data_IF_857134243523
#
_entry.id   IF_857134243523
#
_cell.length_a   1.000
_cell.length_b   1.000
_cell.length_c   1.000
_cell.angle_alpha   90.00
_cell.angle_beta   90.00
_cell.angle_gamma   90.00
#
_symmetry.space_group_name_H-M   'P 1'
#
loop_
_entity.id
_entity.type
_entity.pdbx_description
1 polymer ?
#
# COMPACT_ATOMS: atom_id res chain seq x y z
N UNK A 1 -19.43 58.73 -9.71
CA UNK A 1 -17.76 58.25 -9.41
C UNK A 1 -17.56 56.97 -10.91
N UNK A 2 -17.53 57.13 -12.14
CA UNK A 2 -17.50 57.04 -13.45
C UNK A 2 -16.26 56.64 -14.00
N UNK A 3 -15.63 55.29 -13.52
CA UNK A 3 -14.58 54.94 -14.28
C UNK A 3 -13.52 55.28 -14.93
N UNK A 4 -12.18 55.79 -14.10
CA UNK A 4 -10.91 56.31 -14.83
C UNK A 4 -10.43 55.10 -15.15
N UNK A 5 -10.94 54.28 -15.55
CA UNK A 5 -10.31 52.69 -16.32
C UNK A 5 -10.59 52.83 -17.32
N UNK A 6 -11.17 54.03 -18.61
CA UNK A 6 -11.27 54.13 -19.59
C UNK A 6 -10.17 55.02 -19.99
N UNK A 7 -9.14 56.14 -19.10
CA UNK A 7 -8.51 56.85 -19.55
C UNK A 7 -7.12 56.22 -19.58
N UNK A 8 -6.87 54.95 -19.36
CA UNK A 8 -5.37 54.23 -19.53
C UNK A 8 -6.05 52.42 -20.06
N UNK A 9 -6.28 52.26 -21.30
CA UNK A 9 -6.69 51.51 -21.29
C UNK A 9 -5.74 50.21 -21.07
N UNK A 10 -5.60 49.05 -20.91
CA UNK A 10 -4.37 47.70 -20.30
C UNK A 10 -3.59 47.54 -21.46
N UNK A 11 -4.46 47.25 -22.73
CA UNK A 11 -3.79 46.82 -23.84
C UNK A 11 -2.63 47.71 -24.22
N UNK A 12 -2.92 49.12 -23.87
CA UNK A 12 -2.09 49.98 -24.45
C UNK A 12 -0.19 50.20 -23.82
N UNK A 13 -0.80 49.74 -22.85
CA UNK A 13 0.58 49.68 -21.48
C UNK A 13 1.79 49.16 -21.71
N UNK A 14 1.14 48.07 -22.36
CA UNK A 14 2.37 47.13 -22.40
C UNK A 14 3.32 47.41 -24.10
N UNK A 15 2.70 48.43 -24.69
CA UNK A 15 2.97 48.34 -26.01
C UNK A 15 3.67 49.71 -25.73
N UNK A 16 3.38 50.70 -24.93
CA UNK A 16 4.26 51.72 -24.91
C UNK A 16 5.95 51.55 -24.40
N UNK A 17 5.45 50.56 -23.13
CA UNK A 17 7.18 50.42 -22.40
C UNK A 17 7.97 49.71 -23.88
N UNK A 18 7.66 48.59 -24.55
CA UNK A 18 7.90 47.53 -25.44
C UNK A 18 8.79 48.97 -26.38
N UNK A 19 7.69 49.76 -27.15
CA UNK A 19 8.19 51.04 -28.12
C UNK A 19 9.70 51.50 -27.59
N UNK A 20 9.37 51.95 -26.08
CA UNK A 20 10.12 52.48 -25.77
C UNK A 20 12.11 51.63 -25.63
N UNK A 21 11.45 50.53 -25.80
CA UNK A 21 12.38 49.63 -25.68
C UNK A 21 13.18 49.52 -26.64
N UNK A 22 12.57 49.97 -28.08
CA UNK A 22 13.04 49.59 -29.70
C UNK A 22 12.22 48.30 -30.41
N UNK A 23 11.18 47.97 -29.79
CA UNK A 23 10.15 46.71 -30.01
C UNK A 23 9.32 47.52 -30.96
N UNK A 24 8.51 46.96 -32.38
CA UNK A 24 7.74 47.34 -33.04
C UNK A 24 6.86 46.36 -33.76
N UNK A 25 5.67 46.31 -33.82
CA UNK A 25 4.45 45.04 -34.14
C UNK A 25 5.38 44.73 -35.55
N UNK A 26 5.37 43.85 -35.65
CA UNK A 26 5.81 43.31 -36.97
C UNK A 26 7.31 42.77 -37.13
N UNK A 27 8.25 43.83 -36.64
CA UNK A 27 9.33 44.30 -36.66
C UNK A 27 10.08 43.23 -35.94
N UNK A 28 11.02 42.19 -36.29
CA UNK A 28 12.47 41.94 -35.69
C UNK A 28 12.83 42.67 -34.94
N UNK A 29 13.54 42.08 -33.56
CA UNK A 29 14.50 42.76 -32.29
C UNK A 29 15.62 42.17 -32.73
N UNK A 30 17.44 43.26 -33.06
CA UNK A 30 18.48 43.04 -33.51
C UNK A 30 18.78 43.38 -34.71
N UNK A 31 19.98 42.82 -34.76
CA UNK A 31 20.69 43.58 -35.84
C UNK A 31 20.23 43.05 -37.10
N UNK A 32 19.41 42.57 -37.26
CA UNK A 32 19.16 42.15 -38.88
C UNK A 32 17.60 42.41 -38.83
N UNK A 33 16.86 43.54 -38.25
CA UNK A 33 15.85 43.61 -38.26
C UNK A 33 14.50 43.53 -39.36
N UNK A 34 14.87 43.11 -41.03
CA UNK A 34 14.51 43.96 -41.60
C UNK A 34 13.36 42.88 -42.43
N UNK A 35 13.62 41.52 -41.88
CA UNK A 35 12.41 40.75 -41.93
C UNK A 35 11.13 40.82 -40.77
N UNK A 36 10.17 40.87 -41.71
CA UNK A 36 8.83 40.57 -41.09
C UNK A 36 8.83 38.98 -40.69
N UNK A 37 8.78 38.94 -39.65
CA UNK A 37 8.54 37.67 -39.29
C UNK A 37 7.33 37.29 -39.14
N UNK A 38 6.44 36.61 -39.38
CA UNK A 38 4.99 36.21 -39.00
C UNK A 38 4.91 35.56 -37.84
N UNK A 39 4.33 35.90 -36.61
CA UNK A 39 3.64 35.19 -35.33
C UNK A 39 3.51 34.00 -35.69
N UNK A 40 4.29 32.63 -36.03
CA UNK A 40 4.12 31.82 -35.81
C UNK A 40 3.76 31.24 -34.06
N UNK A 41 2.01 31.52 -33.75
CA UNK A 41 1.60 31.23 -32.87
C UNK A 41 1.48 29.82 -32.73
N UNK A 42 2.39 29.29 -32.46
CA UNK A 42 1.91 28.01 -32.22
C UNK A 42 1.50 27.86 -30.98
N UNK A 43 0.18 27.93 -30.51
CA UNK A 43 -0.59 27.32 -29.17
C UNK A 43 -0.46 25.77 -29.38
N UNK A 44 0.61 25.29 -28.82
CA UNK A 44 1.08 23.62 -28.40
C UNK A 44 -0.19 23.98 -27.20
N UNK A 45 -1.29 23.57 -27.69
CA UNK A 45 -2.40 23.03 -26.98
C UNK A 45 -1.81 21.64 -26.07
N UNK A 46 -1.10 21.77 -24.96
CA UNK A 46 -0.78 20.47 -24.43
C UNK A 46 -1.97 20.24 -24.20
N UNK A 47 -3.18 19.28 -24.67
CA UNK A 47 -4.02 18.09 -24.15
C UNK A 47 -3.80 18.35 -22.62
N UNK A 48 -5.14 18.36 -21.83
CA UNK A 48 -5.13 18.45 -20.47
C UNK A 48 -4.82 19.99 -19.65
N UNK A 49 -4.38 21.09 -20.47
CA UNK A 49 -4.70 22.47 -19.41
C UNK A 49 -5.54 23.34 -19.41
N UNK A 50 -6.62 22.90 -19.72
CA UNK A 50 -7.88 23.39 -20.41
C UNK A 50 -8.66 24.45 -18.97
N UNK A 51 -7.92 24.44 -17.96
CA UNK A 51 -7.91 24.55 -16.43
C UNK A 51 -7.37 26.05 -16.48
N UNK A 52 -7.59 27.45 -16.73
CA UNK A 52 -6.34 28.33 -16.18
C UNK A 52 -6.79 28.65 -14.87
N UNK A 53 -6.31 27.22 -13.62
CA UNK A 53 -5.82 27.49 -12.90
C UNK A 53 -4.62 27.70 -12.70
N UNK A 54 -3.89 28.55 -11.80
CA UNK A 54 -2.42 28.54 -11.50
C UNK A 54 -1.84 27.59 -10.23
N UNK A 55 -0.79 27.41 -10.67
CA UNK A 55 -0.21 26.64 -9.79
C UNK A 55 -0.36 25.36 -9.39
N UNK A 56 -1.07 24.34 -10.41
CA UNK A 56 -1.16 22.93 -10.95
C UNK A 56 -2.56 22.40 -9.84
N UNK A 57 -3.57 23.30 -9.28
CA UNK A 57 -4.47 22.76 -8.46
C UNK A 57 -5.53 22.35 -9.54
N UNK A 58 -5.20 20.45 -9.55
CA UNK A 58 -6.83 19.94 -10.00
C UNK A 58 -8.33 19.35 -9.09
N UNK A 59 -9.15 20.49 -10.33
CA UNK A 59 -10.57 20.67 -9.16
C UNK A 59 -11.10 18.92 -9.83
N UNK A 60 -10.96 18.53 -10.28
CA UNK A 60 -11.36 17.26 -10.80
C UNK A 60 -11.57 16.35 -9.03
N UNK A 61 -10.65 16.37 -8.46
CA UNK A 61 -10.69 15.55 -7.10
C UNK A 61 -11.75 16.17 -5.94
N UNK A 62 -12.31 17.30 -6.60
CA UNK A 62 -13.02 18.13 -5.50
C UNK A 62 -14.42 17.89 -6.03
N UNK A 63 -14.82 17.22 -7.73
CA UNK A 63 -16.38 17.56 -8.09
C UNK A 63 -17.01 16.49 -7.72
N UNK A 64 -16.40 15.26 -6.41
CA UNK A 64 -17.38 14.10 -6.44
C UNK A 64 -18.15 14.88 -5.69
N UNK A 65 -19.46 14.72 -5.28
CA UNK A 65 -20.79 14.96 -4.56
C UNK A 65 -20.54 14.85 -3.35
N UNK A 66 -20.47 15.76 -2.18
CA UNK A 66 -20.25 15.78 -0.88
C UNK A 66 -21.73 14.26 -0.44
N UNK A 67 -21.23 12.83 -0.20
CA UNK A 67 -22.30 12.09 -0.47
C UNK A 67 -22.24 12.17 1.40
N UNK A 68 -23.60 12.42 1.76
CA UNK A 68 -23.86 12.24 3.36
C UNK A 68 -23.19 11.30 4.07
N UNK A 69 -22.31 11.75 4.59
CA UNK A 69 -21.11 10.14 5.32
C UNK A 69 -22.09 10.25 6.52
N UNK A 70 -22.44 9.37 7.17
CA UNK A 70 -23.12 8.97 8.04
C UNK A 70 -22.34 7.68 9.02
N UNK A 71 -22.65 7.34 10.10
CA UNK A 71 -22.60 6.49 10.84
C UNK A 71 -21.83 5.15 10.29
N UNK A 72 -20.95 4.24 10.47
CA UNK A 72 -20.94 3.31 9.81
C UNK A 72 -20.35 3.09 8.06
N UNK A 73 -20.60 4.59 7.72
CA UNK A 73 -20.14 4.65 6.36
C UNK A 73 -18.66 4.32 5.88
N UNK A 74 -18.03 3.97 5.01
CA UNK A 74 -16.84 3.51 4.62
C UNK A 74 -16.45 4.60 3.78
N UNK A 75 -14.85 4.77 4.27
CA UNK A 75 -14.64 6.05 3.76
C UNK A 75 -13.41 6.26 3.07
N UNK A 76 -12.61 6.59 2.94
CA UNK A 76 -11.09 6.56 2.36
C UNK A 76 -10.56 7.87 2.29
N UNK A 77 -9.53 8.20 2.96
CA UNK A 77 -8.70 9.78 3.36
C UNK A 77 -7.96 9.62 2.13
N UNK A 78 -8.34 10.70 1.33
CA UNK A 78 -7.44 11.49 0.12
C UNK A 78 -6.42 12.44 0.16
N UNK A 79 -6.10 12.79 1.34
CA UNK A 79 -4.99 13.76 1.58
C UNK A 79 -4.45 14.16 2.97
N UNK A 80 -3.51 14.49 3.49
CA UNK A 80 -2.74 14.38 4.54
C UNK A 80 -1.67 13.29 4.95
N UNK A 81 -1.62 12.87 6.43
CA UNK A 81 -0.52 11.83 6.94
C UNK A 81 -1.15 10.63 6.76
N UNK A 82 -2.29 10.45 6.56
CA UNK A 82 -3.09 9.55 6.70
C UNK A 82 -3.49 8.95 5.12
N UNK A 83 -3.59 9.44 4.09
CA UNK A 83 -3.80 9.57 2.57
C UNK A 83 -3.91 7.80 2.48
N UNK A 84 -4.82 7.36 1.93
CA UNK A 84 -4.66 6.17 1.38
C UNK A 84 -5.71 4.73 2.28
N UNK A 85 -5.87 5.60 3.58
CA UNK A 85 -6.04 4.31 4.54
C UNK A 85 -7.57 4.63 4.26
N UNK A 86 -7.99 2.86 4.08
CA UNK A 86 -9.89 3.15 4.03
C UNK A 86 -10.29 2.27 5.76
N UNK A 87 -11.45 3.05 6.14
CA UNK A 87 -11.35 2.71 7.08
C UNK A 87 -13.52 3.27 7.33
N UNK A 88 -14.25 2.37 8.64
CA UNK A 88 -15.27 2.83 9.15
C UNK A 88 -15.15 4.14 9.76
N UNK A 89 -16.34 5.01 9.42
CA UNK A 89 -16.73 5.91 10.38
C UNK A 89 -17.53 5.27 11.53
N UNK A 90 -16.88 5.56 12.40
CA UNK A 90 -17.25 4.96 14.22
C UNK A 90 -18.25 6.15 14.45
N UNK A 91 -17.77 7.16 14.80
CA UNK A 91 -18.58 8.90 15.26
C UNK A 91 -18.11 9.94 14.32
N UNK A 92 -18.97 10.75 14.43
CA UNK A 92 -18.86 11.88 13.29
C UNK A 92 -19.03 13.14 14.66
N UNK A 93 -18.34 13.69 15.16
CA UNK A 93 -17.81 15.09 15.02
C UNK A 93 -18.49 16.54 13.86
N UNK A 94 -18.48 17.04 14.30
CA UNK A 94 -18.58 18.89 13.95
C UNK A 94 -17.73 19.16 12.78
N UNK A 95 -16.77 18.78 12.64
CA UNK A 95 -15.66 18.91 11.59
C UNK A 95 -14.66 17.87 11.93
N UNK A 96 -14.71 16.83 12.64
CA UNK A 96 -13.90 15.53 12.25
C UNK A 96 -14.63 14.07 12.66
N UNK A 97 -14.28 13.30 11.92
CA UNK A 97 -14.62 11.77 12.59
C UNK A 97 -13.79 10.72 12.85
N UNK A 98 -14.00 10.15 13.84
CA UNK A 98 -13.20 9.56 14.32
C UNK A 98 -13.14 7.79 13.25
N UNK A 99 -12.92 7.45 12.98
CA UNK A 99 -12.22 6.23 12.35
C UNK A 99 -11.94 5.15 12.51
N UNK A 100 -12.46 4.12 12.45
CA UNK A 100 -12.02 2.92 12.71
C UNK A 100 -10.85 1.80 11.52
N UNK A 101 -9.66 2.03 11.78
CA UNK A 101 -9.35 1.56 10.52
C UNK A 101 -9.24 -0.19 10.52
N UNK A 102 -9.25 -0.83 9.12
CA UNK A 102 -9.37 -1.97 9.12
C UNK A 102 -7.96 -3.35 9.54
N UNK A 103 -7.10 -2.33 9.22
CA UNK A 103 -5.75 -2.78 9.86
C UNK A 103 -4.65 -3.03 10.67
N UNK A 104 -5.40 -2.44 12.02
CA UNK A 104 -5.36 -2.11 13.00
C UNK A 104 -6.32 -1.56 14.13
N UNK A 105 -6.86 -2.57 15.36
CA UNK A 105 -7.59 -2.09 16.71
C UNK A 105 -7.25 -0.02 17.22
N UNK A 106 -6.88 0.48 15.94
CA UNK A 106 -6.60 1.98 16.48
C UNK A 106 -7.62 3.31 15.89
N UNK A 107 -8.21 3.66 16.69
CA UNK A 107 -8.89 5.02 16.40
C UNK A 107 -8.52 6.36 15.65
N UNK A 108 -8.78 6.65 14.79
CA UNK A 108 -7.72 8.04 14.25
C UNK A 108 -9.13 8.82 13.86
N UNK A 109 -8.44 10.05 14.70
CA UNK A 109 -9.27 11.43 14.40
C UNK A 109 -8.87 12.41 12.85
N UNK A 110 -9.82 12.23 12.00
CA UNK A 110 -9.55 12.88 10.81
C UNK A 110 -10.42 13.57 10.39
N UNK A 111 -10.33 14.84 9.81
CA UNK A 111 -11.66 16.13 9.76
C UNK A 111 -12.18 15.61 8.40
N UNK A 112 -13.58 15.58 8.37
CA UNK A 112 -14.48 15.36 7.42
C UNK A 112 -14.04 15.49 5.70
N UNK A 113 -13.31 16.60 5.65
CA UNK A 113 -13.15 17.12 4.63
C UNK A 113 -12.12 16.34 3.83
N UNK A 114 -11.33 15.52 4.39
CA UNK A 114 -10.46 14.72 3.58
C UNK A 114 -10.84 13.54 3.65
N UNK A 115 -12.23 12.60 4.19
CA UNK A 115 -13.32 12.15 3.80
C UNK A 115 -13.60 11.45 2.77
N UNK A 116 -13.76 10.17 1.68
CA UNK A 116 -14.81 10.20 0.66
C UNK A 116 -15.34 9.28 0.47
N UNK A 117 -16.81 8.92 0.02
CA UNK A 117 -17.48 7.39 0.08
C UNK A 117 -17.20 6.07 -0.43
N UNK A 118 -16.37 5.52 -0.05
CA UNK A 118 -15.86 4.16 -0.66
C UNK A 118 -16.85 3.66 -1.63
N UNK A 119 -16.95 3.15 -2.63
CA UNK A 119 -17.40 1.77 -3.29
C UNK A 119 -17.24 0.79 -2.97
N UNK A 120 -17.95 -0.14 -2.30
CA UNK A 120 -17.37 -1.66 -1.99
C UNK A 120 -16.62 -2.24 -3.47
N UNK A 121 -16.58 -1.71 -4.28
CA UNK A 121 -15.64 -2.64 -5.40
C UNK A 121 -14.37 -1.77 -5.31
N UNK A 122 -13.57 -0.94 -4.36
CA UNK A 122 -12.45 -0.22 -4.01
C UNK A 122 -11.89 -0.94 -2.69
N UNK A 123 -12.99 -0.94 -2.56
CA UNK A 123 -12.49 -1.69 -0.97
C UNK A 123 -11.77 -3.18 -0.46
N UNK A 124 -11.97 -3.80 -2.04
CA UNK A 124 -11.32 -5.11 -1.77
C UNK A 124 -9.44 -5.20 -2.57
N UNK A 125 -9.24 -3.95 -2.84
CA UNK A 125 -7.92 -3.31 -3.52
C UNK A 125 -7.12 -3.18 -2.66
N UNK A 126 -7.26 -2.02 -1.40
CA UNK A 126 -6.39 -1.66 -0.44
C UNK A 126 -6.43 -2.32 1.37
N UNK A 127 -7.84 -2.98 1.37
CA UNK A 127 -7.57 -4.14 2.59
C UNK A 127 -6.80 -5.34 2.32
N UNK A 128 -5.49 -5.93 2.62
CA UNK A 128 -5.05 -6.54 2.35
C UNK A 128 -4.47 -7.51 1.23
N UNK A 129 -3.85 -7.10 0.28
CA UNK A 129 -3.18 -8.18 -0.39
C UNK A 129 -2.63 -9.66 0.09
N UNK A 130 -2.79 -9.51 1.68
CA UNK A 130 -2.10 -10.66 2.87
C UNK A 130 -3.60 -11.31 2.85
N UNK A 131 -3.07 -12.44 2.11
CA UNK A 131 -4.39 -13.66 2.40
C UNK A 131 -4.11 -14.18 3.76
N UNK A 132 -5.42 -14.31 4.21
CA UNK A 132 -4.73 -15.38 5.77
C UNK A 132 -4.26 -16.05 6.10
N UNK A 133 -3.25 -15.98 7.49
CA UNK A 133 -2.53 -17.26 7.65
C UNK A 133 -2.99 -18.68 7.65
N UNK A 134 -2.51 -19.30 6.89
CA UNK A 134 -2.62 -20.79 6.70
C UNK A 134 -2.68 -21.84 7.56
N UNK A 135 -0.92 -21.68 7.34
CA UNK A 135 -0.50 -22.87 8.44
C UNK A 135 0.71 -22.63 9.47
N UNK A 136 0.97 -21.05 9.77
CA UNK A 136 1.79 -19.91 10.31
C UNK A 136 1.18 -20.69 11.89
N UNK A 137 2.10 -21.44 12.66
CA UNK A 137 2.05 -21.07 14.36
C UNK A 137 2.75 -20.83 15.10
N UNK A 138 3.08 -20.60 15.92
CA UNK A 138 3.87 -20.38 16.96
C UNK A 138 5.25 -21.19 17.29
N UNK A 139 6.26 -21.01 17.41
CA UNK A 139 7.18 -22.14 17.79
C UNK A 139 7.64 -22.98 16.22
N UNK A 140 7.00 -22.67 15.41
CA UNK A 140 7.54 -23.84 14.34
C UNK A 140 8.81 -22.98 13.99
N UNK A 141 9.63 -23.63 12.79
CA UNK A 141 10.77 -23.69 12.47
C UNK A 141 10.58 -23.38 10.98
N UNK A 142 11.03 -22.67 10.31
CA UNK A 142 10.78 -22.28 9.00
C UNK A 142 12.16 -21.61 8.35
N UNK A 143 12.44 -21.85 6.62
CA UNK A 143 13.06 -21.14 6.13
C UNK A 143 12.72 -20.07 5.11
N UNK A 144 12.93 -18.92 5.19
CA UNK A 144 13.03 -17.90 4.92
C UNK A 144 13.28 -17.92 2.97
N UNK A 145 12.19 -17.74 2.21
CA UNK A 145 12.40 -17.64 0.62
C UNK A 145 12.26 -16.42 -0.36
N UNK A 146 11.81 -15.12 0.82
CA UNK A 146 11.92 -13.90 0.19
C UNK A 146 13.54 -13.41 -0.06
N UNK A 147 13.68 -13.33 -1.86
CA UNK A 147 14.48 -12.92 -2.21
C UNK A 147 14.56 -10.99 -2.34
N UNK A 148 13.55 -10.62 -1.93
CA UNK A 148 13.16 -9.33 -1.52
C UNK A 148 13.42 -8.37 -0.47
N UNK A 149 12.90 -9.53 0.67
CA UNK A 149 12.28 -8.96 2.15
C UNK A 149 14.15 -8.53 2.70
N UNK A 150 13.75 -7.61 3.65
CA UNK A 150 15.71 -7.38 3.80
C UNK A 150 16.69 -7.09 3.19
N UNK A 151 16.61 -6.97 1.81
CA UNK A 151 17.63 -7.15 0.68
C UNK A 151 18.11 -8.12 -0.03
N UNK A 152 17.00 -8.86 0.71
CA UNK A 152 17.43 -10.59 0.47
C UNK A 152 18.89 -11.10 1.50
N UNK A 153 18.90 -10.67 2.52
CA UNK A 153 20.28 -10.93 3.57
C UNK A 153 19.94 -11.98 4.38
N UNK A 154 18.53 -12.57 4.65
CA UNK A 154 17.58 -13.27 5.04
C UNK A 154 17.46 -14.56 4.11
N UNK A 155 17.46 -14.72 2.78
CA UNK A 155 17.12 -15.26 1.95
C UNK A 155 17.97 -17.00 2.38
N UNK A 156 17.46 -18.05 2.38
CA UNK A 156 17.51 -19.42 2.52
C UNK A 156 17.85 -19.48 4.36
N UNK A 157 17.48 -18.96 4.94
CA UNK A 157 18.02 -18.93 6.30
C UNK A 157 16.69 -19.31 7.02
N UNK A 158 17.22 -20.35 8.02
CA UNK A 158 16.31 -21.15 9.20
C UNK A 158 15.94 -20.12 10.05
N UNK A 159 15.08 -19.91 10.52
CA UNK A 159 14.30 -18.82 11.83
C UNK A 159 13.10 -19.44 12.03
N UNK A 160 12.95 -18.87 13.60
CA UNK A 160 11.95 -19.30 14.45
C UNK A 160 10.44 -18.87 14.58
N UNK A 161 9.66 -18.95 14.67
CA UNK A 161 8.36 -17.87 14.90
C UNK A 161 7.57 -18.14 15.96
N UNK A 162 7.98 -16.91 16.26
CA UNK A 162 8.41 -16.68 17.69
C UNK A 162 6.72 -16.11 18.16
N UNK A 163 5.72 -15.49 17.74
CA UNK A 163 4.13 -15.14 17.90
C UNK A 163 3.53 -14.88 16.99
N UNK A 164 2.08 -15.33 16.48
CA UNK A 164 1.44 -14.67 15.60
C UNK A 164 0.18 -13.41 16.57
N UNK A 165 0.70 -12.37 15.55
CA UNK A 165 -0.09 -11.33 16.17
C UNK A 165 -1.35 -10.78 15.80
N UNK A 166 -1.99 -11.33 14.61
CA UNK A 166 -3.25 -11.36 14.12
C UNK A 166 -3.07 -12.79 13.04
N UNK A 167 -4.15 -12.65 12.27
CA UNK A 167 -5.21 -13.77 11.01
C UNK A 167 -3.83 -13.54 9.84
N UNK A 168 -3.05 -12.31 10.05
CA UNK A 168 -2.29 -12.69 8.65
C UNK A 168 -0.84 -12.11 9.35
N UNK A 169 -0.47 -11.31 10.31
CA UNK A 169 0.64 -10.89 10.46
C UNK A 169 1.26 -11.94 11.67
N UNK A 170 2.92 -12.65 11.42
CA UNK A 170 3.68 -13.14 13.08
C UNK A 170 5.10 -12.40 12.96
N UNK A 171 5.47 -12.57 13.96
CA UNK A 171 6.73 -12.22 14.29
C UNK A 171 8.02 -13.48 13.96
N UNK A 172 8.81 -13.56 13.59
CA UNK A 172 10.23 -14.47 13.54
C UNK A 172 11.29 -13.92 14.23
N UNK A 173 11.68 -15.17 15.08
CA UNK A 173 13.06 -14.97 15.20
C UNK A 173 14.45 -15.33 14.55
N UNK A 174 15.28 -14.34 14.25
CA UNK A 174 16.33 -14.64 12.97
C UNK A 174 17.43 -14.53 13.93
N UNK A 175 18.91 -14.70 13.86
CA UNK A 175 20.51 -14.52 14.09
C UNK A 175 20.06 -13.00 14.90
N UNK A 176 19.85 -12.42 13.58
CA UNK A 176 20.08 -11.04 14.02
C UNK A 176 19.25 -10.24 14.67
N UNK A 177 18.17 -10.31 15.19
CA UNK A 177 17.09 -10.09 16.04
C UNK A 177 15.81 -10.47 15.53
N UNK A 178 14.35 -9.73 16.09
CA UNK A 178 12.92 -10.02 15.47
C UNK A 178 12.52 -9.31 13.90
N UNK A 179 12.03 -10.48 13.56
CA UNK A 179 11.42 -9.22 12.09
C UNK A 179 9.96 -9.59 12.24
N UNK A 180 8.88 -8.79 11.25
CA UNK A 180 7.29 -8.81 11.41
C UNK A 180 7.27 -8.57 10.32
N UNK A 181 7.48 -8.73 8.78
CA UNK A 181 7.48 -7.83 7.80
C UNK A 181 7.29 -9.03 6.59
N UNK A 182 7.19 -10.14 7.58
CA UNK A 182 7.16 -11.24 6.60
C UNK A 182 5.74 -12.10 6.14
N UNK A 183 5.46 -12.77 4.98
CA UNK A 183 4.42 -12.90 5.19
C UNK A 183 4.56 -14.91 4.95
N UNK A 184 3.14 -15.35 4.83
CA UNK A 184 3.34 -16.57 4.87
C UNK A 184 3.80 -17.40 3.26
N UNK A 185 3.49 -16.55 2.59
CA UNK A 185 5.09 -16.83 0.70
C UNK A 185 6.34 -16.71 1.09
N UNK A 186 6.52 -15.87 1.66
CA UNK A 186 8.11 -15.61 2.12
C UNK A 186 8.31 -16.95 2.62
N UNK A 187 7.88 -17.83 3.56
CA UNK A 187 8.48 -18.59 3.93
C UNK A 187 7.88 -20.33 3.75
N UNK A 188 9.15 -21.15 4.08
CA UNK A 188 8.59 -22.66 3.94
C UNK A 188 8.55 -23.17 4.90
N UNK A 189 8.22 -24.38 5.10
CA UNK A 189 8.13 -25.31 6.45
C UNK A 189 9.07 -25.98 6.14
N UNK A 190 9.90 -26.07 7.12
CA UNK A 190 11.08 -27.25 7.66
C UNK A 190 10.84 -28.65 8.07
N UNK A 191 11.34 -29.40 7.77
CA UNK A 191 11.13 -30.56 8.27
C UNK A 191 12.59 -31.70 8.68
N UNK A 192 11.96 -31.66 10.07
CA UNK A 192 13.42 -32.61 11.25
C UNK A 192 13.92 -33.94 10.53
N UNK A 193 15.04 -34.56 11.35
CA UNK A 193 15.15 -35.69 10.91
C UNK A 193 14.28 -36.41 11.21
N UNK A 194 14.42 -37.84 10.73
CA UNK A 194 13.93 -38.95 11.23
C UNK A 194 14.23 -39.37 12.67
N UNK A 195 13.22 -39.25 13.59
CA UNK A 195 12.89 -39.03 14.81
C UNK A 195 12.57 -38.04 15.79
N UNK A 196 13.07 -36.53 14.64
CA UNK A 196 12.43 -35.80 15.11
C UNK A 196 11.22 -35.14 15.56
N UNK A 197 11.08 -34.28 16.32
CA UNK A 197 9.86 -33.77 17.02
C UNK A 197 9.40 -32.57 15.77
N UNK A 198 7.73 -32.63 15.41
CA UNK A 198 7.37 -31.94 14.48
C UNK A 198 5.58 -31.27 14.99
N UNK A 199 5.51 -30.55 13.97
CA UNK A 199 3.72 -30.02 14.87
C UNK A 199 3.21 -30.29 13.05
N UNK A 200 1.88 -30.77 12.88
CA UNK A 200 0.95 -30.85 11.77
C UNK A 200 0.39 -29.11 12.06
N UNK A 201 0.84 -28.76 10.05
CA UNK A 201 0.37 -27.32 10.43
C UNK A 201 -1.23 -26.98 9.51
N UNK A 202 -1.36 -28.18 8.86
CA UNK A 202 -2.61 -28.13 7.59
C UNK A 202 -3.69 -29.82 7.94
N UNK A 203 -4.76 -29.51 7.83
CA UNK A 203 -5.72 -30.67 7.52
C UNK A 203 -6.80 -30.67 9.15
N UNK A 204 -6.81 -32.17 9.35
CA UNK A 204 -7.61 -32.31 10.30
C UNK A 204 -7.09 -32.21 11.89
N UNK A 205 -5.53 -32.65 12.04
CA UNK A 205 -4.99 -32.78 12.87
C UNK A 205 -3.51 -31.72 13.09
N UNK A 206 -4.61 -30.42 12.53
CA UNK A 206 -3.86 -29.17 12.82
C UNK A 206 -3.22 -28.87 13.89
N UNK A 207 -2.24 -28.80 14.45
CA UNK A 207 -1.27 -28.01 15.73
C UNK A 207 -1.11 -29.33 16.58
N UNK A 208 -1.53 -30.24 16.20
CA UNK A 208 -1.16 -31.78 17.18
C UNK A 208 0.39 -31.81 16.57
N UNK A 209 1.33 -32.30 17.67
CA UNK A 209 2.64 -32.63 17.82
C UNK A 209 2.66 -34.04 17.59
N UNK A 210 3.63 -34.62 16.49
CA UNK A 210 4.17 -35.75 16.39
C UNK A 210 5.57 -36.28 16.28
N UNK A 211 5.96 -37.27 15.96
CA UNK A 211 7.20 -37.42 15.87
C UNK A 211 7.38 -38.23 14.42
N UNK A 212 8.33 -37.89 13.18
CA UNK A 212 8.61 -38.52 11.98
C UNK A 212 9.24 -39.63 12.14
N UNK A 213 8.72 -40.61 11.49
CA UNK A 213 8.83 -42.19 11.30
C UNK A 213 9.67 -42.39 10.22
N UNK A 214 9.17 -41.88 9.06
CA UNK A 214 9.68 -42.01 7.60
C UNK A 214 9.65 -40.58 6.54
N UNK A 215 10.33 -40.57 5.69
CA UNK A 215 10.05 -39.45 4.75
C UNK A 215 10.18 -40.00 3.24
N UNK A 216 9.51 -39.72 2.76
CA UNK A 216 9.97 -39.87 0.88
C UNK A 216 9.93 -38.92 -0.10
N UNK A 217 10.76 -38.75 -0.35
CA UNK A 217 11.01 -37.17 -1.07
C UNK A 217 10.38 -37.38 -2.15
N UNK A 218 10.61 -38.63 -3.20
CA UNK A 218 10.02 -38.97 -4.27
C UNK A 218 8.14 -39.06 -4.42
N UNK A 219 7.94 -39.04 -3.50
CA UNK A 219 6.20 -39.11 -3.53
C UNK A 219 5.82 -37.92 -2.46
N UNK A 220 6.50 -37.20 -2.08
CA UNK A 220 5.73 -35.97 -1.27
C UNK A 220 5.04 -36.57 -0.28
N UNK A 221 5.53 -38.01 0.65
CA UNK A 221 4.97 -38.01 2.37
C UNK A 221 5.74 -38.43 3.05
N UNK A 222 5.24 -38.30 4.26
CA UNK A 222 6.03 -38.37 5.30
C UNK A 222 4.98 -38.98 6.15
N UNK A 223 5.23 -40.27 6.86
CA UNK A 223 4.78 -41.27 8.34
C UNK A 223 5.11 -40.61 9.56
N UNK A 224 4.40 -39.83 9.86
CA UNK A 224 4.08 -39.55 11.79
C UNK A 224 3.64 -40.28 12.61
N UNK A 225 4.19 -40.68 13.44
CA UNK A 225 3.86 -41.10 15.14
C UNK A 225 2.78 -39.39 15.73
N UNK A 226 2.13 -39.52 15.72
CA UNK A 226 0.85 -38.94 16.54
C UNK A 226 0.74 -39.34 18.07
N UNK A 227 -0.37 -38.75 18.77
CA UNK A 227 -1.00 -39.07 20.41
C UNK A 227 -1.79 -40.32 19.82
N UNK A 228 -2.36 -40.08 18.73
CA UNK A 228 -3.80 -40.71 18.33
C UNK A 228 -3.32 -41.91 17.23
N UNK A 229 -2.43 -42.39 17.16
CA UNK A 229 -1.74 -43.36 16.19
C UNK A 229 -0.84 -42.47 14.69
N UNK A 230 -0.25 -43.85 13.78
CA UNK A 230 0.04 -43.45 13.04
C UNK A 230 -0.29 -42.34 12.18
N UNK A 231 0.12 -41.65 11.29
CA UNK A 231 -0.58 -40.58 9.88
C UNK A 231 0.39 -41.00 8.88
N UNK A 232 0.06 -40.60 7.50
CA UNK A 232 0.54 -40.60 6.58
C UNK A 232 0.05 -39.03 5.92
N UNK A 233 0.89 -37.97 5.83
CA UNK A 233 1.05 -36.15 5.31
C UNK A 233 1.25 -36.45 4.68
N UNK A 234 1.31 -35.13 3.76
CA UNK A 234 2.45 -34.21 2.74
C UNK A 234 3.70 -33.47 3.61
N UNK A 235 4.58 -33.57 2.66
CA UNK A 235 5.92 -32.51 3.65
C UNK A 235 5.56 -31.69 3.71
N UNK A 236 4.20 -30.58 3.18
CA UNK A 236 4.24 -29.24 3.48
C UNK A 236 2.86 -28.84 4.65
N UNK A 237 2.38 -30.18 5.03
CA UNK A 237 1.60 -30.51 6.09
C UNK A 237 2.12 -30.50 7.45
N UNK A 238 3.32 -30.86 7.26
CA UNK A 238 4.20 -30.83 8.77
C UNK A 238 5.45 -29.74 8.71
N UNK A 239 5.96 -29.68 9.75
CA UNK A 239 6.49 -28.23 10.08
C UNK A 239 7.99 -28.85 11.38
N UNK A 240 8.73 -28.78 11.82
CA UNK A 240 9.86 -29.06 12.55
C UNK A 240 9.12 -28.28 13.35
N UNK A 241 9.60 -27.98 14.85
CA UNK A 241 8.77 -27.51 16.15
C UNK A 241 9.82 -27.41 16.85
N UNK A 242 10.25 -26.17 18.02
CA UNK A 242 10.70 -26.27 18.66
C UNK A 242 10.32 -26.00 19.81
N UNK A 243 10.47 -27.28 21.00
CA UNK A 243 9.51 -27.40 22.64
C UNK A 243 10.80 -26.62 23.05
N UNK A 244 10.23 -25.40 23.76
CA UNK A 244 11.19 -24.62 24.80
C UNK A 244 10.70 -26.07 26.64
N UNK A 245 11.50 -26.45 26.69
CA UNK A 245 11.15 -27.70 27.51
C UNK A 245 11.31 -26.79 29.13
#
# INVERSE_FOLDING_TARGET
MQNDYNKTPVSGFGEKILSNMGWFQGRGIGKNSSEEIPLYLNYIRREGREDRNGLGSDKSMITKKKAQLQQGSIVEVISGKHKGIIGVILEIQEENALIEIKNNINHIKIPLRVLIESDNKTLTSTISSSRPLKWVLPGLKVRIRSKTAHKGSLYNTKAYIEDVLDSHKFTVRVKIGIIDDLTEKDIETVIPGIGGSLRIVKGPHKSEVAKLLTRDKRKNLVTVQALDGILTLTQDDVCEFYQEI
#
